data_IF_036514361209
#
_entry.id   IF_036514361209
#
_cell.length_a   1.000
_cell.length_b   1.000
_cell.length_c   1.000
_cell.angle_alpha   90.00
_cell.angle_beta   90.00
_cell.angle_gamma   90.00
#
_symmetry.space_group_name_H-M   'P 1'
#
loop_
_entity.id
_entity.type
_entity.pdbx_description
1 polymer ?
#
# COMPACT_ATOMS: atom_id res chain seq x y z
N UNK A 1 -14.75 4.79 -22.16
CA UNK A 1 -13.49 4.75 -21.19
C UNK A 1 -13.21 3.30 -20.59
N UNK A 2 -12.02 2.52 -21.57
CA UNK A 2 -12.14 1.15 -21.44
C UNK A 2 -11.66 1.06 -19.82
N UNK A 3 -12.16 -0.21 -19.13
CA UNK A 3 -12.07 -0.75 -17.53
C UNK A 3 -10.51 -1.54 -17.53
N UNK A 4 -9.68 -1.19 -16.67
CA UNK A 4 -8.56 -1.12 -17.14
C UNK A 4 -8.43 -2.28 -15.37
N UNK A 5 -8.18 -3.34 -16.38
CA UNK A 5 -8.52 -4.80 -15.73
C UNK A 5 -6.90 -4.81 -14.79
N UNK A 6 -6.51 -5.10 -13.76
CA UNK A 6 -4.90 -4.86 -12.85
C UNK A 6 -5.37 -6.52 -12.35
N UNK A 7 -4.07 -7.42 -12.82
CA UNK A 7 -3.82 -8.50 -12.46
C UNK A 7 -2.68 -8.27 -10.93
N UNK A 8 -3.23 -9.07 -10.03
CA UNK A 8 -2.15 -8.79 -8.69
C UNK A 8 -2.08 -10.25 -8.65
N UNK A 9 -0.29 -10.25 -8.79
CA UNK A 9 0.29 -12.45 -9.28
C UNK A 9 0.21 -12.14 -7.49
N UNK A 10 -0.28 -13.65 -6.80
CA UNK A 10 -0.07 -13.89 -5.66
C UNK A 10 1.02 -15.21 -6.24
N UNK A 11 1.96 -14.60 -6.18
CA UNK A 11 3.46 -15.73 -6.60
C UNK A 11 4.23 -16.17 -5.01
N UNK A 12 4.13 -14.28 -4.51
CA UNK A 12 4.52 -14.53 -2.83
C UNK A 12 3.23 -14.88 -1.95
N UNK A 13 3.35 -15.54 -1.18
CA UNK A 13 1.93 -15.71 0.11
C UNK A 13 2.30 -14.96 1.12
N UNK A 14 3.23 -14.04 1.25
CA UNK A 14 3.29 -12.61 1.73
C UNK A 14 2.58 -11.76 2.17
N UNK A 15 1.88 -11.11 2.79
CA UNK A 15 0.69 -10.15 3.45
C UNK A 15 1.70 -8.92 2.55
N UNK A 16 1.11 -8.36 1.95
CA UNK A 16 1.27 -6.96 1.23
C UNK A 16 0.19 -6.02 1.47
N UNK A 17 0.18 -4.90 1.50
CA UNK A 17 -0.28 -3.32 1.21
C UNK A 17 -0.59 -2.88 -0.30
N UNK A 18 -1.36 -3.31 -0.99
CA UNK A 18 -0.89 -2.63 -2.35
C UNK A 18 -2.20 -1.00 -2.88
N UNK A 19 -1.66 -0.38 -3.13
CA UNK A 19 -1.93 0.70 -3.17
C UNK A 19 -2.70 1.11 -5.16
N UNK A 20 -3.52 1.21 -5.27
CA UNK A 20 -4.36 1.06 -6.86
C UNK A 20 -4.72 3.21 -7.16
N UNK A 21 -3.63 3.52 -7.63
CA UNK A 21 -4.20 5.10 -8.43
C UNK A 21 -4.11 4.77 -9.61
N UNK A 22 -5.04 5.38 -10.34
CA UNK A 22 -5.16 5.24 -11.65
C UNK A 22 -5.04 4.29 -12.62
N UNK A 23 -4.80 3.38 -12.30
CA UNK A 23 -4.72 1.73 -12.43
C UNK A 23 -3.05 1.33 -12.63
N UNK A 24 -2.31 2.38 -11.94
CA UNK A 24 -0.73 2.00 -11.33
C UNK A 24 -0.87 1.51 -10.16
N UNK A 25 -0.55 0.28 -10.12
CA UNK A 25 -0.61 -0.30 -8.51
C UNK A 25 1.01 -0.37 -7.79
N UNK A 26 1.04 0.29 -6.78
CA UNK A 26 2.41 0.64 -5.51
C UNK A 26 1.90 -0.19 -4.35
N UNK A 27 3.16 -1.21 -4.41
CA UNK A 27 3.38 -2.19 -3.02
C UNK A 27 4.13 -1.34 -2.33
N UNK A 28 3.30 -1.67 -1.04
CA UNK A 28 4.02 -1.02 0.49
C UNK A 28 5.25 -1.93 0.81
N UNK A 29 6.09 -1.93 1.48
CA UNK A 29 6.93 -2.37 2.22
C UNK A 29 6.15 -3.20 3.24
N UNK A 30 6.41 -4.19 4.14
CA UNK A 30 6.12 -4.58 5.55
C UNK A 30 7.02 -3.73 6.52
N UNK A 31 6.61 -3.50 7.56
CA UNK A 31 7.47 -2.76 8.63
C UNK A 31 8.69 -4.70 8.99
N UNK A 32 9.94 -3.94 9.17
CA UNK A 32 10.83 -5.05 9.12
C UNK A 32 10.53 -5.99 10.68
N UNK A 33 9.73 -5.40 11.97
CA UNK A 33 9.82 -5.73 12.70
C UNK A 33 7.94 -5.31 13.24
N UNK A 34 7.17 -6.02 14.49
CA UNK A 34 6.24 -5.32 14.88
C UNK A 34 5.01 -4.95 14.13
N UNK A 35 4.35 -4.58 14.69
CA UNK A 35 2.84 -3.81 14.19
C UNK A 35 2.60 -2.33 13.56
N UNK A 36 2.66 -2.49 12.16
CA UNK A 36 2.94 -0.82 11.67
C UNK A 36 1.26 -0.62 11.35
N UNK A 37 1.21 1.18 11.64
CA UNK A 37 0.15 1.51 11.07
C UNK A 37 0.99 2.31 9.68
N UNK A 38 -0.04 2.14 8.95
CA UNK A 38 -0.03 2.87 7.66
C UNK A 38 -0.96 4.02 7.44
N UNK A 39 -0.72 5.38 7.44
CA UNK A 39 -1.80 6.05 6.92
C UNK A 39 -1.48 6.85 5.75
N UNK A 40 -2.40 6.53 5.08
CA UNK A 40 -2.91 7.15 3.46
C UNK A 40 -3.87 8.41 3.32
N UNK A 41 -3.47 9.52 3.66
CA UNK A 41 -3.75 11.04 3.54
C UNK A 41 -3.94 11.25 1.91
N UNK A 42 -5.57 11.60 1.64
CA UNK A 42 -5.93 11.60 0.04
C UNK A 42 -7.08 12.79 -0.14
N UNK A 43 -6.78 13.75 -0.90
CA UNK A 43 -7.31 14.84 -1.19
C UNK A 43 -7.57 14.69 -2.78
N UNK A 44 -8.88 15.02 -3.53
CA UNK A 44 -8.67 15.51 -4.63
C UNK A 44 -8.12 14.10 -5.56
N UNK A 45 -8.80 12.88 -5.67
CA UNK A 45 -8.05 11.85 -6.26
C UNK A 45 -6.34 11.53 -5.77
N UNK A 46 -5.56 12.47 -5.26
CA UNK A 46 -4.46 12.50 -5.06
C UNK A 46 -3.74 11.99 -3.52
N UNK A 47 -2.59 10.78 -3.47
CA UNK A 47 -2.51 10.75 -2.27
C UNK A 47 -1.00 11.99 -2.15
N UNK A 48 -1.82 12.70 -0.61
CA UNK A 48 -1.17 13.93 0.05
C UNK A 48 0.01 13.36 0.88
N UNK A 49 -0.23 12.25 1.89
CA UNK A 49 1.03 12.13 2.36
C UNK A 49 0.87 10.62 3.03
N UNK A 50 2.01 9.86 2.94
CA UNK A 50 2.25 8.73 2.83
C UNK A 50 2.98 8.44 4.47
N UNK A 51 2.57 7.76 5.53
CA UNK A 51 3.19 7.92 6.77
C UNK A 51 2.93 6.52 6.83
N UNK A 52 4.10 5.86 7.54
CA UNK A 52 4.68 4.74 7.88
C UNK A 52 4.60 4.64 9.52
N UNK A 53 4.56 4.12 10.27
CA UNK A 53 4.80 4.12 11.96
C UNK A 53 5.02 2.79 12.21
N UNK A 54 6.20 2.57 13.03
CA UNK A 54 6.67 1.47 13.40
C UNK A 54 6.69 1.29 14.91
N UNK A 55 5.99 0.29 15.37
CA UNK A 55 6.08 0.15 16.69
C UNK A 55 6.91 -0.81 17.41
N UNK A 56 8.02 -0.26 17.66
CA UNK A 56 9.15 -1.02 18.25
C UNK A 56 8.48 -1.92 19.16
N UNK A 57 8.69 -2.99 19.41
CA UNK A 57 8.25 -3.65 20.61
C UNK A 57 9.77 -3.81 21.12
N UNK A 58 10.25 -2.78 22.33
CA UNK A 58 11.26 -2.94 23.12
C UNK A 58 11.36 -4.30 23.72
#
# INVERSE_FOLDING_TARGET
MADKQIQIPVNDLKDKVIIIKKGVPTVLDRPATGFGENVISWTDGKITADRVSYTNKR
#
